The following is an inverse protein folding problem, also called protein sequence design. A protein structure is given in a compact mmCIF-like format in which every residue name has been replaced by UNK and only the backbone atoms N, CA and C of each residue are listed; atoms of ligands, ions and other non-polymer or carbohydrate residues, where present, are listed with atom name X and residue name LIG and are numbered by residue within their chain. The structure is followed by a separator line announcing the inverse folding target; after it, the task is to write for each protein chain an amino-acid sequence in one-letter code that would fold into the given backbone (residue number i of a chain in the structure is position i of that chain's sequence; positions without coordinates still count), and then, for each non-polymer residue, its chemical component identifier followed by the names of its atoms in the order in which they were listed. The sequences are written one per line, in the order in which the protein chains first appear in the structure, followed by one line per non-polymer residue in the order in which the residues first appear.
data_IF_116818150096
#
_entry.id   IF_116818150096
#
_cell.length_a   1.000
_cell.length_b   1.000
_cell.length_c   1.000
_cell.angle_alpha   90.00
_cell.angle_beta   90.00
_cell.angle_gamma   90.00
#
_symmetry.space_group_name_H-M   'P 1'
#
loop_
_entity.id
_entity.type
_entity.pdbx_description
1 polymer ?
#
# COMPACT_ATOMS: atom_id res chain seq x y z
N UNK A 1 76.58 -21.89 46.57
CA UNK A 1 74.53 -22.85 47.03
C UNK A 1 74.18 -21.88 45.66
N UNK A 2 73.98 -22.61 44.81
CA UNK A 2 73.08 -22.30 43.82
C UNK A 2 71.69 -22.66 44.23
N UNK A 3 70.56 -21.34 44.43
CA UNK A 3 69.11 -21.45 44.54
C UNK A 3 68.59 -20.53 43.86
N UNK A 4 67.98 -20.62 42.37
CA UNK A 4 66.97 -20.27 41.57
C UNK A 4 65.52 -20.36 42.68
N UNK A 5 65.77 -18.76 43.08
CA UNK A 5 64.40 -18.55 43.98
C UNK A 5 63.65 -17.02 43.52
N UNK A 6 63.06 -17.38 42.65
CA UNK A 6 61.45 -15.98 42.60
C UNK A 6 61.71 -14.63 41.85
N UNK A 7 61.31 -15.58 40.62
CA UNK A 7 61.08 -14.80 39.32
C UNK A 7 59.76 -14.16 39.51
N UNK A 8 59.91 -12.89 40.52
CA UNK A 8 58.39 -12.53 41.10
C UNK A 8 58.78 -10.78 41.13
N UNK A 9 59.30 -10.51 39.62
CA UNK A 9 59.13 -8.58 39.22
C UNK A 9 58.72 -8.65 37.89
N UNK A 10 58.59 -9.79 36.93
CA UNK A 10 58.17 -9.38 35.43
C UNK A 10 56.81 -10.25 34.84
N UNK A 11 56.93 -11.71 36.34
CA UNK A 11 55.14 -11.75 35.44
C UNK A 11 54.18 -11.27 36.21
N UNK A 12 53.92 -9.71 35.85
CA UNK A 12 52.97 -8.91 36.15
C UNK A 12 52.86 -7.65 34.14
N UNK A 13 52.87 -8.49 33.85
CA UNK A 13 52.44 -7.97 32.29
C UNK A 13 51.63 -8.78 31.61
N UNK A 14 51.43 -9.80 32.05
CA UNK A 14 50.28 -10.44 30.89
C UNK A 14 49.47 -10.08 31.59
N UNK A 15 48.63 -10.08 30.78
CA UNK A 15 47.23 -9.22 29.74
C UNK A 15 47.73 -7.77 30.33
N UNK A 16 47.75 -7.60 29.45
CA UNK A 16 47.48 -5.77 28.82
C UNK A 16 46.10 -5.69 28.87
N UNK A 17 45.34 -5.30 30.22
CA UNK A 17 43.99 -5.58 29.86
C UNK A 17 43.35 -4.67 29.08
N UNK A 18 42.23 -5.19 28.55
CA UNK A 18 41.22 -3.71 27.61
C UNK A 18 41.40 -4.03 26.65
N UNK A 19 42.18 -4.22 25.41
CA UNK A 19 41.53 -4.05 24.18
C UNK A 19 40.83 -4.96 23.76
N UNK A 20 40.06 -5.86 24.58
CA UNK A 20 38.82 -5.98 23.59
C UNK A 20 37.27 -5.07 24.54
N UNK A 21 37.89 -3.48 25.33
CA UNK A 21 37.34 -2.86 25.43
C UNK A 21 36.79 -1.65 24.28
N UNK A 22 37.95 -1.94 23.55
CA UNK A 22 37.37 -0.80 22.00
C UNK A 22 36.76 -1.44 20.66
N UNK A 23 36.29 -2.93 20.75
CA UNK A 23 35.45 -3.49 19.97
C UNK A 23 34.30 -4.31 20.24
N UNK A 24 33.63 -3.60 21.69
CA UNK A 24 32.53 -3.98 21.98
C UNK A 24 32.08 -2.37 22.21
N UNK A 25 32.37 -1.67 21.39
CA UNK A 25 31.52 -0.27 21.42
C UNK A 25 30.28 -0.99 20.59
N UNK A 26 29.84 -1.47 21.57
CA UNK A 26 28.50 -1.53 21.26
C UNK A 26 27.33 -0.97 20.50
N UNK A 27 27.03 -0.88 19.24
CA UNK A 27 26.66 -0.47 18.46
C UNK A 27 26.39 0.94 18.73
N UNK A 28 27.62 2.13 18.11
CA UNK A 28 27.50 3.36 18.39
C UNK A 28 26.43 3.96 18.16
N UNK A 29 25.68 4.75 19.47
CA UNK A 29 23.95 4.85 19.76
C UNK A 29 23.91 5.56 18.22
N UNK A 30 24.32 6.61 17.08
CA UNK A 30 23.91 6.74 15.81
C UNK A 30 23.55 5.51 14.92
N UNK A 31 24.25 4.37 15.02
CA UNK A 31 23.88 3.11 14.53
C UNK A 31 22.46 2.23 15.12
N UNK A 32 22.12 2.60 16.22
CA UNK A 32 20.82 2.27 16.47
C UNK A 32 20.04 2.90 16.10
N UNK A 33 19.88 3.98 16.18
CA UNK A 33 18.82 5.39 15.31
C UNK A 33 18.87 4.86 13.52
N UNK A 34 19.65 4.78 13.40
CA UNK A 34 19.95 3.87 11.59
C UNK A 34 19.01 2.65 11.39
N UNK A 35 19.64 1.99 12.43
CA UNK A 35 18.91 0.32 11.98
C UNK A 35 17.19 0.72 12.77
N UNK A 36 17.13 1.60 14.05
CA UNK A 36 15.98 1.95 14.52
C UNK A 36 14.86 2.72 12.87
N UNK A 37 15.32 3.63 12.32
CA UNK A 37 15.15 4.38 10.93
C UNK A 37 14.52 2.99 9.86
N UNK A 38 15.57 2.03 9.71
CA UNK A 38 15.09 0.97 8.85
C UNK A 38 14.01 0.04 8.67
N UNK A 39 13.83 0.01 10.13
CA UNK A 39 12.70 -0.56 10.67
C UNK A 39 11.81 -0.53 10.71
N UNK A 40 11.65 0.64 11.14
CA UNK A 40 10.19 1.74 11.23
C UNK A 40 9.84 1.99 9.72
N UNK A 41 10.34 2.25 8.83
CA UNK A 41 10.51 2.30 7.17
C UNK A 41 10.13 0.76 6.18
N UNK A 42 10.52 -0.17 7.01
CA UNK A 42 10.19 -1.63 6.86
C UNK A 42 8.93 -2.06 7.40
N UNK A 43 8.21 -1.75 8.29
CA UNK A 43 7.10 -1.93 9.02
C UNK A 43 6.54 -1.06 8.57
N UNK A 44 6.71 0.37 8.18
CA UNK A 44 5.55 1.10 7.43
C UNK A 44 5.37 0.85 6.16
N UNK A 45 6.52 0.43 5.03
CA UNK A 45 5.87 -0.09 3.91
C UNK A 45 5.50 -1.00 4.35
N UNK A 46 5.95 -2.28 5.00
CA UNK A 46 4.48 -4.13 5.18
C UNK A 46 3.47 -3.03 5.49
N UNK A 47 3.05 -2.76 6.67
CA UNK A 47 1.74 -1.92 7.26
C UNK A 47 0.98 -1.19 5.85
N UNK A 48 1.66 -0.32 5.09
CA UNK A 48 1.28 0.49 4.07
C UNK A 48 0.86 -0.64 2.91
N UNK A 49 1.77 -1.89 2.54
CA UNK A 49 1.28 -2.81 1.77
C UNK A 49 0.64 -3.99 1.78
N UNK A 50 -0.11 -4.30 2.92
CA UNK A 50 -1.41 -4.87 4.22
C UNK A 50 -2.79 -4.37 3.91
N UNK A 51 -2.35 -3.19 4.34
CA UNK A 51 -3.97 -2.21 4.60
C UNK A 51 -3.95 -1.29 3.47
N UNK A 52 -3.05 -0.47 2.85
CA UNK A 52 -2.79 -0.27 1.74
C UNK A 52 -4.06 -0.75 0.55
N UNK A 53 -4.82 -0.04 0.03
CA UNK A 53 -5.38 -0.20 -1.17
C UNK A 53 -4.84 0.79 -2.22
N UNK A 54 -4.57 0.22 -3.60
CA UNK A 54 -4.77 1.18 -4.45
C UNK A 54 -5.69 1.38 -5.41
N UNK A 55 -6.45 1.99 -5.33
CA UNK A 55 -7.97 2.02 -6.03
C UNK A 55 -7.87 3.00 -7.37
N UNK A 56 -8.46 2.53 -8.36
CA UNK A 56 -8.29 2.93 -9.51
C UNK A 56 -10.01 3.22 -10.30
N UNK A 57 -10.30 4.42 -9.96
CA UNK A 57 -11.11 5.21 -10.52
C UNK A 57 -11.37 5.41 -11.49
N UNK A 58 -12.60 5.27 -12.61
CA UNK A 58 -12.85 5.90 -13.94
C UNK A 58 -14.55 7.01 -13.27
N UNK A 59 -13.89 8.22 -13.28
CA UNK A 59 -15.03 9.11 -13.28
C UNK A 59 -15.74 9.04 -14.46
N UNK A 60 -17.14 9.39 -14.79
CA UNK A 60 -18.39 9.19 -15.63
C UNK A 60 -19.39 10.34 -14.84
N UNK A 61 -19.94 10.42 -15.60
CA UNK A 61 -21.18 11.70 -15.37
C UNK A 61 -22.53 10.84 -16.22
N UNK A 62 -23.35 10.38 -15.54
CA UNK A 62 -24.59 10.16 -15.51
C UNK A 62 -26.34 10.90 -15.17
N UNK A 63 -26.96 9.98 -15.52
CA UNK A 63 -28.25 10.31 -15.61
C UNK A 63 -28.96 9.29 -14.94
N UNK A 64 -29.88 9.72 -13.53
CA UNK A 64 -30.26 8.99 -12.47
C UNK A 64 -32.05 9.27 -13.21
N UNK A 65 -32.79 8.56 -13.44
CA UNK A 65 -34.25 8.22 -13.88
C UNK A 65 -34.73 6.88 -13.30
N UNK A 66 -36.07 7.04 -12.93
CA UNK A 66 -36.24 5.74 -12.08
C UNK A 66 -35.73 5.08 -11.20
N UNK A 67 -34.84 5.62 -10.54
CA UNK A 67 -33.54 4.46 -9.67
C UNK A 67 -32.42 4.11 -10.56
N UNK A 68 -32.54 4.22 -11.70
CA UNK A 68 -31.75 3.46 -12.97
C UNK A 68 -30.89 4.71 -13.50
N UNK A 69 -29.48 4.37 -12.95
CA UNK A 69 -28.61 5.71 -13.37
C UNK A 69 -27.91 5.12 -14.84
N UNK A 70 -28.45 5.61 -16.25
CA UNK A 70 -27.45 5.24 -17.61
C UNK A 70 -26.38 6.93 -17.21
N UNK A 71 -25.40 6.10 -17.65
CA UNK A 71 -23.56 6.99 -17.86
C UNK A 71 -23.34 6.38 -18.91
N UNK A 72 -22.83 7.45 -19.70
CA UNK A 72 -21.78 6.83 -21.09
C UNK A 72 -20.39 6.89 -20.49
N UNK A 73 -19.72 6.22 -21.02
CA UNK A 73 -17.98 5.47 -20.66
C UNK A 73 -17.81 5.94 -22.33
N UNK A 74 -16.27 7.05 -21.80
CA UNK A 74 -15.32 6.88 -23.01
C UNK A 74 -14.66 5.59 -23.26
N UNK A 75 -14.50 5.38 -24.72
CA UNK A 75 -13.68 3.92 -25.01
C UNK A 75 -12.44 4.07 -24.50
N UNK A 76 -11.92 5.09 -24.21
CA UNK A 76 -10.26 4.68 -23.72
C UNK A 76 -10.33 4.30 -22.14
N UNK A 77 -11.55 4.02 -21.35
CA UNK A 77 -11.59 3.49 -19.97
C UNK A 77 -12.67 2.46 -19.99
N UNK A 78 -13.94 2.09 -21.06
CA UNK A 78 -14.60 1.32 -21.10
C UNK A 78 -14.24 -0.30 -20.80
N UNK A 79 -13.18 -0.40 -21.75
CA UNK A 79 -12.58 -1.92 -21.32
C UNK A 79 -12.17 -2.35 -19.79
N UNK A 80 -12.02 -1.02 -18.68
CA UNK A 80 -11.80 -1.49 -17.31
C UNK A 80 -12.81 -1.39 -16.59
N UNK A 81 -14.29 -1.42 -17.40
CA UNK A 81 -15.21 -1.55 -16.83
C UNK A 81 -15.67 -2.76 -16.94
N UNK A 82 -16.36 -3.28 -15.81
CA UNK A 82 -17.41 -4.91 -16.21
C UNK A 82 -18.45 -4.69 -15.32
N UNK A 83 -19.48 -5.55 -15.33
CA UNK A 83 -20.94 -5.72 -14.51
C UNK A 83 -20.16 -6.79 -13.33
N UNK A 84 -21.13 -5.65 -12.15
CA UNK A 84 -20.87 -6.26 -10.32
C UNK A 84 -19.88 -5.08 -9.88
N UNK A 85 -19.21 -4.56 -10.42
CA UNK A 85 -18.15 -3.01 -10.34
C UNK A 85 -18.96 -2.27 -8.83
N UNK A 86 -18.37 -2.16 -8.55
CA UNK A 86 -19.40 -0.95 -6.98
C UNK A 86 -19.42 0.65 -7.88
N UNK A 87 -20.36 1.33 -7.52
CA UNK A 87 -20.07 2.27 -8.06
C UNK A 87 -20.18 3.72 -6.62
N UNK A 88 -19.44 4.39 -6.58
CA UNK A 88 -19.42 5.32 -5.76
C UNK A 88 -20.07 6.79 -5.91
N UNK A 89 -20.61 7.30 -5.25
CA UNK A 89 -20.98 9.10 -5.48
C UNK A 89 -20.50 9.69 -4.34
N UNK A 90 -19.88 10.33 -4.17
CA UNK A 90 -19.26 11.32 -3.20
C UNK A 90 -18.88 10.47 -1.83
N UNK A 91 -17.42 9.73 -2.11
CA UNK A 91 -17.22 8.61 -1.28
C UNK A 91 -18.30 7.62 -0.76
N UNK A 92 -19.70 7.65 -1.18
CA UNK A 92 -20.24 7.09 -0.79
C UNK A 92 -21.25 5.97 -2.01
N UNK A 93 -20.72 4.77 -1.41
CA UNK A 93 -21.53 3.37 -1.97
C UNK A 93 -23.01 3.33 -2.94
N UNK A 94 -23.40 3.44 -4.07
CA UNK A 94 -24.76 3.86 -4.15
C UNK A 94 -25.50 2.68 -5.15
N UNK A 95 -24.43 2.02 -6.01
CA UNK A 95 -24.87 1.12 -6.42
C UNK A 95 -23.99 -0.50 -7.16
N UNK A 96 -24.50 -1.41 -7.87
CA UNK A 96 -23.35 -1.74 -8.84
C UNK A 96 -23.61 -1.93 -10.41
N UNK A 97 -22.91 -1.70 -11.20
CA UNK A 97 -22.80 -1.61 -12.85
C UNK A 97 -23.60 -3.33 -12.66
N UNK A 98 -25.10 -2.99 -13.60
CA UNK A 98 -25.68 -4.27 -13.98
C UNK A 98 -25.26 -4.73 -15.59
N UNK A 99 -25.33 -3.59 -16.73
CA UNK A 99 -25.00 -3.97 -17.80
C UNK A 99 -24.06 -2.52 -18.36
N UNK A 100 -23.54 -3.13 -19.36
CA UNK A 100 -22.54 -2.68 -20.65
C UNK A 100 -23.73 -3.22 -21.96
N UNK A 101 -23.97 -1.63 -22.46
CA UNK A 101 -24.34 -1.85 -23.68
C UNK A 101 -23.53 -0.87 -24.47
N UNK A 102 -23.00 -1.84 -25.91
CA UNK A 102 -22.51 -1.14 -26.82
C UNK A 102 -23.55 -0.22 -27.64
N UNK A 103 -23.16 1.05 -27.54
CA UNK A 103 -23.93 1.62 -29.00
C UNK A 103 -23.15 1.66 -30.32
N UNK A 104 -24.07 1.80 -31.30
CA UNK A 104 -23.39 1.40 -32.98
C UNK A 104 -22.50 2.68 -33.25
N UNK A 105 -22.44 4.02 -32.29
CA UNK A 105 -21.46 4.80 -32.31
C UNK A 105 -20.00 4.43 -31.76
N UNK A 106 -19.93 3.07 -31.50
CA UNK A 106 -18.66 2.91 -30.31
C UNK A 106 -18.86 3.24 -29.58
N UNK A 107 -19.54 3.98 -28.47
CA UNK A 107 -20.13 4.66 -27.16
C UNK A 107 -20.16 3.49 -26.61
N UNK A 108 -19.96 3.34 -25.21
CA UNK A 108 -20.22 2.29 -24.09
C UNK A 108 -21.38 2.95 -22.87
N UNK A 109 -22.21 2.40 -22.79
CA UNK A 109 -23.44 2.96 -21.88
C UNK A 109 -23.45 1.97 -21.03
N UNK A 110 -23.26 2.40 -19.31
CA UNK A 110 -23.56 1.65 -18.57
C UNK A 110 -24.67 1.77 -17.64
N UNK A 111 -25.49 0.36 -17.35
CA UNK A 111 -26.55 0.77 -16.69
C UNK A 111 -26.39 0.31 -14.85
N UNK A 112 -26.60 1.34 -14.28
CA UNK A 112 -26.12 1.26 -12.75
C UNK A 112 -27.41 1.32 -12.25
N UNK A 113 -27.94 -0.09 -10.82
CA UNK A 113 -28.96 0.34 -10.24
C UNK A 113 -28.47 0.46 -9.19
N UNK A 114 -28.97 2.09 -8.91
CA UNK A 114 -28.82 2.73 -7.69
C UNK A 114 -30.09 2.19 -6.80
N UNK A 115 -29.56 2.52 -5.50
CA UNK A 115 -30.36 2.17 -4.04
C UNK A 115 -30.67 3.80 -3.91
N UNK A 116 -31.83 4.07 -3.69
CA UNK A 116 -32.14 5.38 -3.07
C UNK A 116 -31.93 6.59 -3.81
N UNK A 117 -31.24 7.22 -4.67
CA UNK A 117 -31.35 8.54 -5.53
C UNK A 117 -32.18 8.70 -6.50
N UNK A 118 -32.27 9.97 -5.79
CA UNK A 118 -33.52 10.85 -6.68
C UNK A 118 -33.04 11.55 -8.29
N UNK A 119 -33.98 11.53 -8.84
CA UNK A 119 -34.03 11.70 -10.71
C UNK A 119 -32.83 12.79 -10.33
N UNK A 120 -31.75 13.40 -11.20
CA UNK A 120 -31.28 13.79 -11.45
C UNK A 120 -29.82 13.51 -12.18
N UNK A 121 -28.58 14.65 -12.66
CA UNK A 121 -27.35 14.03 -13.14
C UNK A 121 -26.08 14.01 -11.76
N UNK A 122 -25.81 13.38 -11.92
CA UNK A 122 -24.42 12.72 -10.90
C UNK A 122 -23.12 12.21 -11.69
N UNK A 123 -22.13 13.08 -11.00
CA UNK A 123 -20.92 12.80 -10.91
C UNK A 123 -20.91 11.18 -10.34
N UNK A 124 -20.07 10.28 -10.71
CA UNK A 124 -20.05 8.75 -10.15
C UNK A 124 -18.69 8.30 -10.59
N UNK A 125 -18.16 7.52 -9.51
CA UNK A 125 -16.51 7.12 -9.38
C UNK A 125 -16.85 5.52 -9.64
N UNK A 126 -16.49 4.80 -10.35
CA UNK A 126 -16.48 3.46 -10.54
C UNK A 126 -15.11 2.72 -9.94
N UNK A 127 -15.11 2.36 -9.46
CA UNK A 127 -14.07 1.37 -9.30
C UNK A 127 -13.48 0.18 -9.87
N UNK A 128 -12.43 0.42 -10.89
CA UNK A 128 -12.34 -0.86 -11.64
C UNK A 128 -11.53 -1.61 -11.17
N UNK A 129 -10.30 -1.28 -10.34
CA UNK A 129 -9.57 -1.83 -10.01
C UNK A 129 -8.99 -2.01 -8.43
N UNK A 130 -8.92 -2.55 -7.19
CA UNK A 130 -8.09 -2.63 -5.84
C UNK A 130 -7.17 -3.51 -5.65
N UNK A 131 -5.83 -2.58 -5.96
CA UNK A 131 -4.65 -3.42 -5.85
C UNK A 131 -4.06 -2.93 -4.45
N UNK A 132 -3.72 -4.50 -4.10
CA UNK A 132 -2.80 -4.59 -2.79
C UNK A 132 -1.49 -3.88 -3.11
N UNK A 133 -0.52 -3.00 -2.91
CA UNK A 133 0.46 -2.50 -2.94
C UNK A 133 1.42 -4.09 -3.06
N UNK A 134 0.91 -4.76 -1.79
CA UNK A 134 1.64 -6.33 -1.39
C UNK A 134 1.84 -7.45 -2.67
N UNK A 135 0.80 -7.15 -3.52
CA UNK A 135 0.76 -8.45 -4.45
C UNK A 135 1.42 -8.00 -5.66
N UNK A 136 1.98 -6.80 -5.49
CA UNK A 136 3.36 -6.15 -6.84
C UNK A 136 4.49 -6.51 -6.42
N UNK A 137 4.85 -7.38 -5.07
CA UNK A 137 5.91 -7.64 -5.15
C UNK A 137 5.92 -9.00 -5.06
N UNK A 138 5.16 -9.96 -5.53
CA UNK A 138 4.92 -11.12 -5.60
C UNK A 138 4.84 -12.04 -6.73
N UNK A 139 4.41 -10.86 -7.65
CA UNK A 139 4.03 -11.30 -8.91
C UNK A 139 5.04 -10.89 -10.10
#
# INVERSE_FOLDING_TARGET
MKNNIFREKSLERISSPEQLDRYIKIANPGMWIVLSAIIVLLASMCVWGIFGRLETVVNASGMVENGIMSTTLNSENSHKVEPGMEVYLDDKAVGRVERLSYSPNGEVEAEISTANLADGKYNLEIITDSIKPMEFIFN
#
